data_IF_242827973687
#
_entry.id   IF_242827973687
#
_cell.length_a   1.000
_cell.length_b   1.000
_cell.length_c   1.000
_cell.angle_alpha   90.00
_cell.angle_beta   90.00
_cell.angle_gamma   90.00
#
_symmetry.space_group_name_H-M   'P 1'
#
loop_
_entity.id
_entity.type
_entity.pdbx_description
1 polymer ?
#
# COMPACT_ATOMS: atom_id res chain seq x y z
N UNK A 1 -44.19 42.62 0.46
CA UNK A 1 -43.73 42.55 -0.58
C UNK A 1 -43.01 41.75 -1.54
N UNK A 2 -43.07 41.52 -2.31
CA UNK A 2 -42.57 40.19 -2.90
C UNK A 2 -41.21 41.04 -3.62
N UNK A 3 -40.25 40.76 -3.46
CA UNK A 3 -38.69 41.12 -3.98
C UNK A 3 -39.46 40.46 -5.22
N UNK A 4 -39.51 41.88 -6.82
CA UNK A 4 -39.23 41.17 -8.29
C UNK A 4 -37.68 41.14 -7.81
N UNK A 5 -37.54 39.58 -8.52
CA UNK A 5 -36.29 39.74 -8.72
C UNK A 5 -35.98 39.56 -10.11
N UNK A 6 -36.57 39.84 -11.23
CA UNK A 6 -36.25 40.55 -12.41
C UNK A 6 -35.08 41.47 -12.43
N UNK A 7 -34.60 41.35 -13.68
CA UNK A 7 -33.15 42.17 -13.54
C UNK A 7 -33.88 43.56 -13.86
N UNK A 8 -34.90 44.06 -14.73
CA UNK A 8 -35.64 44.96 -14.60
C UNK A 8 -36.07 45.61 -12.90
N UNK A 9 -36.86 44.93 -12.16
CA UNK A 9 -37.07 45.41 -10.94
C UNK A 9 -35.92 45.91 -10.00
N UNK A 10 -34.59 44.91 -10.37
CA UNK A 10 -32.90 45.31 -9.96
C UNK A 10 -32.40 46.41 -10.40
N UNK A 11 -32.68 46.88 -11.62
CA UNK A 11 -32.21 47.97 -12.32
C UNK A 11 -32.72 49.12 -11.87
N UNK A 12 -34.28 49.28 -11.91
CA UNK A 12 -34.96 50.30 -10.94
C UNK A 12 -34.96 50.49 -9.51
N UNK A 13 -34.10 49.81 -8.78
CA UNK A 13 -33.60 49.72 -7.27
C UNK A 13 -32.49 50.34 -7.35
N UNK A 14 -31.40 49.38 -8.21
CA UNK A 14 -30.11 50.27 -8.58
C UNK A 14 -30.22 51.99 -8.74
N UNK A 15 -30.72 51.85 -9.75
CA UNK A 15 -31.03 53.42 -10.02
C UNK A 15 -31.83 54.28 -9.36
N UNK A 16 -32.55 53.81 -8.48
CA UNK A 16 -33.10 54.93 -7.26
C UNK A 16 -31.89 54.99 -6.20
N UNK A 17 -30.99 54.10 -5.74
CA UNK A 17 -30.19 53.49 -4.56
C UNK A 17 -28.92 54.50 -5.31
N UNK A 18 -29.12 54.64 -6.41
CA UNK A 18 -27.70 55.82 -6.89
C UNK A 18 -27.89 56.72 -6.87
N UNK A 19 -29.10 57.47 -7.15
CA UNK A 19 -29.82 58.68 -7.20
C UNK A 19 -29.90 59.57 -6.22
N UNK A 20 -30.16 58.45 -4.59
CA UNK A 20 -30.53 58.93 -3.63
C UNK A 20 -28.80 59.33 -2.81
N UNK A 21 -27.80 58.14 -3.04
CA UNK A 21 -26.66 58.56 -2.75
C UNK A 21 -26.26 59.49 -3.38
N UNK A 22 -26.20 60.17 -4.51
CA UNK A 22 -25.22 60.86 -5.35
C UNK A 22 -25.96 61.84 -4.29
N UNK A 23 -27.04 62.05 -4.18
CA UNK A 23 -27.89 63.52 -3.61
C UNK A 23 -26.86 63.84 -2.28
N UNK A 24 -26.90 62.57 -1.76
CA UNK A 24 -25.95 62.33 0.04
C UNK A 24 -25.08 63.05 -0.35
N UNK A 25 -24.40 62.77 -1.39
CA UNK A 25 -22.71 62.83 -1.17
C UNK A 25 -21.94 63.92 -2.06
N UNK A 26 -23.35 64.87 -3.28
CA UNK A 26 -23.30 65.63 -3.67
C UNK A 26 -21.98 65.56 -4.73
N UNK A 27 -21.81 64.36 -5.72
CA UNK A 27 -21.45 63.82 -6.81
C UNK A 27 -22.05 62.71 -7.37
N UNK A 28 -21.66 62.68 -8.54
CA UNK A 28 -22.28 60.97 -9.39
C UNK A 28 -21.32 60.18 -8.88
N UNK A 29 -22.04 58.98 -8.33
CA UNK A 29 -21.82 57.79 -8.11
C UNK A 29 -21.68 56.40 -9.26
N UNK A 30 -21.90 56.70 -9.99
CA UNK A 30 -21.59 56.46 -11.22
C UNK A 30 -19.99 55.76 -11.18
N UNK A 31 -20.17 54.13 -11.14
CA UNK A 31 -18.88 53.80 -11.11
C UNK A 31 -17.97 53.81 -9.88
N UNK A 32 -18.86 53.93 -8.68
CA UNK A 32 -18.30 54.21 -7.47
C UNK A 32 -18.57 52.67 -6.48
N UNK A 33 -19.69 51.97 -7.53
CA UNK A 33 -19.56 50.87 -6.24
C UNK A 33 -19.11 49.09 -7.10
N UNK A 34 -19.13 48.25 -6.07
CA UNK A 34 -18.32 47.26 -6.13
C UNK A 34 -18.38 46.44 -7.64
N UNK A 35 -19.70 46.31 -7.98
CA UNK A 35 -20.21 45.48 -9.65
C UNK A 35 -19.76 46.20 -10.43
N UNK A 36 -19.53 48.02 -10.59
CA UNK A 36 -19.31 48.79 -11.48
C UNK A 36 -18.16 48.38 -12.34
N UNK A 37 -17.28 47.63 -11.53
CA UNK A 37 -16.24 46.85 -12.83
C UNK A 37 -16.72 46.11 -13.57
N UNK A 38 -18.07 45.49 -13.48
CA UNK A 38 -18.58 44.56 -14.39
C UNK A 38 -19.52 45.33 -15.22
N UNK A 39 -19.72 46.12 -14.67
CA UNK A 39 -20.50 47.08 -15.95
C UNK A 39 -20.59 47.19 -17.59
N UNK A 40 -21.33 46.81 -18.41
CA UNK A 40 -20.86 46.85 -19.54
C UNK A 40 -22.32 47.66 -19.88
N UNK A 41 -22.22 48.77 -20.60
CA UNK A 41 -23.26 50.30 -20.80
C UNK A 41 -23.81 50.30 -22.05
N UNK A 42 -22.99 48.81 -22.96
CA UNK A 42 -23.68 48.58 -24.38
C UNK A 42 -24.66 47.50 -24.26
N UNK A 43 -25.35 46.77 -23.22
CA UNK A 43 -26.18 45.78 -22.76
C UNK A 43 -27.67 46.65 -21.85
N UNK A 44 -28.83 45.90 -22.18
CA UNK A 44 -30.14 46.29 -21.46
C UNK A 44 -29.97 46.10 -19.88
N UNK A 45 -29.85 47.11 -18.84
CA UNK A 45 -29.63 46.82 -17.39
C UNK A 45 -28.80 46.77 -17.22
N UNK A 46 -27.72 47.64 -17.46
CA UNK A 46 -25.94 47.26 -17.49
C UNK A 46 -25.50 47.58 -15.74
N UNK A 47 -26.36 47.85 -14.90
CA UNK A 47 -25.97 47.98 -13.21
C UNK A 47 -26.69 46.79 -12.67
N UNK A 48 -27.89 46.64 -13.09
CA UNK A 48 -28.57 45.34 -12.90
C UNK A 48 -27.33 43.67 -13.34
N UNK A 49 -27.05 43.23 -14.18
CA UNK A 49 -26.58 43.05 -14.86
C UNK A 49 -24.91 42.40 -14.36
N UNK A 50 -24.42 43.52 -13.99
CA UNK A 50 -23.20 43.90 -13.66
C UNK A 50 -23.37 43.13 -12.18
N UNK A 51 -24.54 43.78 -11.04
CA UNK A 51 -24.58 43.27 -9.97
C UNK A 51 -24.65 41.38 -9.87
N UNK A 52 -25.29 41.30 -10.92
CA UNK A 52 -25.86 39.81 -11.03
C UNK A 52 -24.29 38.98 -11.32
N UNK A 53 -23.56 39.30 -12.19
CA UNK A 53 -22.28 38.66 -12.51
C UNK A 53 -21.53 38.74 -11.28
N UNK A 54 -21.39 40.12 -10.31
CA UNK A 54 -20.58 40.18 -9.11
C UNK A 54 -21.01 38.84 -8.05
N UNK A 55 -22.52 39.51 -7.74
CA UNK A 55 -22.86 37.41 -6.53
C UNK A 55 -22.64 36.77 -7.56
N UNK A 56 -22.73 36.09 -8.33
CA UNK A 56 -22.76 34.83 -8.65
C UNK A 56 -21.34 34.23 -8.89
N UNK A 57 -20.24 35.10 -8.97
CA UNK A 57 -19.11 35.25 -8.79
C UNK A 57 -18.49 34.85 -7.48
N UNK A 58 -18.94 35.86 -6.46
CA UNK A 58 -19.18 35.61 -5.18
C UNK A 58 -19.46 34.56 -4.40
N UNK A 59 -20.17 33.75 -5.23
CA UNK A 59 -20.98 32.56 -4.58
C UNK A 59 -19.95 31.47 -4.97
N UNK A 60 -19.73 31.35 -6.13
CA UNK A 60 -18.41 30.34 -6.76
C UNK A 60 -17.62 30.60 -5.94
N UNK A 61 -17.08 31.66 -5.70
CA UNK A 61 -16.10 32.25 -4.58
C UNK A 61 -16.22 30.63 -3.12
N UNK A 62 -17.39 31.26 -2.49
CA UNK A 62 -17.41 31.23 -1.50
C UNK A 62 -17.71 29.29 -1.49
N UNK A 63 -18.78 28.75 -2.47
CA UNK A 63 -18.93 27.57 -2.96
C UNK A 63 -17.57 26.65 -2.68
N UNK A 64 -16.07 27.20 -3.71
CA UNK A 64 -15.74 26.31 -3.81
C UNK A 64 -14.16 26.37 -2.78
N UNK A 65 -14.95 28.12 -1.32
CA UNK A 65 -13.95 27.63 -0.72
C UNK A 65 -14.46 27.07 0.69
N UNK A 66 -15.81 26.46 0.69
CA UNK A 66 -16.45 25.95 1.77
C UNK A 66 -16.16 24.06 1.14
N UNK A 67 -16.05 23.69 0.09
CA UNK A 67 -15.61 22.52 -0.50
C UNK A 67 -13.93 22.25 -0.15
N UNK A 68 -13.09 23.53 -0.25
CA UNK A 68 -11.42 23.50 0.38
C UNK A 68 -11.41 23.19 1.81
N UNK A 69 -12.97 23.81 1.89
CA UNK A 69 -12.73 23.46 3.87
C UNK A 69 -13.11 21.90 4.15
N UNK A 70 -14.31 21.84 3.40
CA UNK A 70 -14.55 19.86 3.68
C UNK A 70 -13.26 19.40 3.40
N UNK A 71 -12.70 19.50 2.10
CA UNK A 71 -11.37 18.34 2.19
C UNK A 71 -10.23 18.63 2.65
N UNK A 72 -10.17 19.98 3.59
CA UNK A 72 -9.38 19.96 4.69
C UNK A 72 -9.27 19.03 6.11
N UNK A 73 -10.63 19.07 6.18
CA UNK A 73 -11.11 18.54 7.24
C UNK A 73 -10.95 16.80 7.64
N UNK A 74 -10.90 16.33 5.85
CA UNK A 74 -10.99 14.82 5.81
C UNK A 74 -9.74 14.83 5.93
N UNK A 75 -8.59 15.05 5.56
CA UNK A 75 -7.23 15.18 5.18
C UNK A 75 -6.64 14.87 6.53
N UNK A 76 -7.22 15.16 7.62
CA UNK A 76 -6.69 14.89 8.65
C UNK A 76 -6.90 13.93 9.79
N UNK A 77 -7.95 12.90 9.30
CA UNK A 77 -8.50 11.58 9.22
C UNK A 77 -7.99 10.56 8.60
N UNK A 78 -7.55 10.76 7.38
CA UNK A 78 -7.09 10.44 6.59
C UNK A 78 -5.77 9.46 6.65
N UNK A 79 -4.95 10.06 7.31
CA UNK A 79 -3.19 9.88 7.27
C UNK A 79 -2.95 9.34 8.83
N UNK A 80 -3.44 8.81 9.77
CA UNK A 80 -3.14 7.96 10.52
C UNK A 80 -4.01 7.11 11.86
N UNK A 81 -4.55 6.26 11.52
CA UNK A 81 -4.95 5.03 12.30
C UNK A 81 -3.85 4.91 13.56
N UNK A 82 -3.80 6.02 14.89
CA UNK A 82 -3.64 5.62 15.50
C UNK A 82 -3.29 4.16 16.16
N UNK A 83 -2.12 3.34 15.35
CA UNK A 83 -1.96 2.07 15.97
C UNK A 83 -1.63 1.92 17.47
N UNK A 84 -2.74 1.45 18.29
CA UNK A 84 -2.87 1.01 19.47
C UNK A 84 -1.42 0.14 19.79
N UNK A 85 -0.55 0.37 20.20
CA UNK A 85 0.57 -0.05 20.46
C UNK A 85 0.25 -1.89 21.79
N UNK A 86 -0.50 -1.26 22.69
CA UNK A 86 -0.76 -2.30 23.57
C UNK A 86 -1.72 -3.45 22.96
N UNK A 87 -2.97 -3.13 21.84
CA UNK A 87 -3.64 -4.11 21.43
C UNK A 87 -2.21 -5.08 19.94
N UNK A 88 -1.55 -4.59 19.82
CA UNK A 88 -0.25 -4.87 18.64
C UNK A 88 0.52 -5.99 20.19
N UNK A 89 1.13 -5.41 21.04
CA UNK A 89 1.24 -6.18 21.86
C UNK A 89 1.03 -7.36 22.35
N UNK A 90 -0.43 -7.49 22.86
CA UNK A 90 -1.76 -8.36 22.89
C UNK A 90 -1.80 -9.79 22.08
N UNK A 91 -1.93 -8.73 20.67
CA UNK A 91 -2.23 -9.78 19.51
C UNK A 91 -0.79 -10.64 19.26
N UNK A 92 0.27 -9.98 19.74
CA UNK A 92 1.04 -10.56 19.40
C UNK A 92 1.75 -11.62 20.47
N UNK A 93 1.45 -11.27 21.87
CA UNK A 93 2.05 -12.21 23.25
C UNK A 93 0.53 -13.43 22.85
N UNK A 94 -0.46 -13.14 22.46
CA UNK A 94 -1.64 -14.21 22.41
C UNK A 94 -1.34 -15.27 20.72
N UNK A 95 -0.44 -14.87 20.20
CA UNK A 95 0.56 -15.83 18.50
C UNK A 95 0.58 -16.71 19.54
N UNK A 96 0.18 -18.08 18.96
CA UNK A 96 0.34 -19.57 19.40
C UNK A 96 1.68 -19.49 18.56
N UNK A 97 2.86 -20.48 18.63
CA UNK A 97 3.88 -20.43 18.71
C UNK A 97 3.50 -21.90 17.55
N UNK A 98 3.36 -22.28 16.31
CA UNK A 98 3.29 -22.98 15.45
C UNK A 98 4.17 -24.38 15.44
N UNK A 99 4.41 -25.16 15.43
CA UNK A 99 5.20 -26.40 15.17
C UNK A 99 5.75 -26.59 13.59
N UNK A 100 6.30 -26.79 13.12
CA UNK A 100 6.28 -27.40 11.84
C UNK A 100 5.37 -27.96 11.52
N UNK A 101 5.44 -29.10 11.85
CA UNK A 101 3.94 -30.28 11.51
C UNK A 101 2.57 -29.57 11.43
N UNK A 102 2.38 -28.25 12.77
CA UNK A 102 0.88 -27.61 12.90
C UNK A 102 1.08 -26.62 11.47
N UNK A 103 2.14 -26.14 11.24
CA UNK A 103 1.94 -25.00 10.07
C UNK A 103 2.04 -25.61 8.57
N UNK A 104 2.57 -27.80 8.29
CA UNK A 104 2.29 -27.54 7.49
C UNK A 104 0.89 -28.17 7.43
N UNK A 105 0.10 -28.72 8.24
CA UNK A 105 -1.19 -28.94 8.04
C UNK A 105 -2.18 -28.10 7.79
N UNK A 106 -1.82 -27.16 8.24
CA UNK A 106 -2.75 -25.96 7.91
C UNK A 106 -2.19 -24.74 6.80
N UNK A 107 -1.03 -25.33 5.62
CA UNK A 107 -0.75 -25.12 4.55
C UNK A 107 -1.66 -25.45 3.47
N UNK A 108 -1.54 -24.42 2.60
CA UNK A 108 -2.29 -24.56 1.15
C UNK A 108 -1.69 -25.95 0.77
N UNK A 109 -2.60 -26.06 0.17
CA UNK A 109 -2.45 -27.38 -0.77
C UNK A 109 -0.83 -27.59 -1.84
N UNK A 110 -1.06 -26.02 -2.40
CA UNK A 110 0.14 -25.75 -3.30
C UNK A 110 1.24 -26.17 -2.32
N UNK A 111 1.17 -25.20 -0.68
CA UNK A 111 2.73 -25.78 -0.19
C UNK A 111 2.98 -27.28 -0.22
N UNK A 112 2.02 -27.80 0.11
CA UNK A 112 2.01 -29.32 0.63
C UNK A 112 2.76 -30.17 -0.79
N UNK A 113 2.02 -29.72 -1.92
CA UNK A 113 2.55 -29.62 -3.51
C UNK A 113 4.36 -30.02 -3.62
N UNK A 114 4.38 -28.77 -3.29
CA UNK A 114 6.31 -27.95 -3.56
C UNK A 114 6.86 -28.97 -2.27
N UNK A 115 6.33 -28.81 -0.92
CA UNK A 115 7.23 -29.84 -0.25
C UNK A 115 7.07 -31.36 -0.30
N UNK A 116 6.22 -31.66 -1.02
CA UNK A 116 6.21 -33.25 -1.72
C UNK A 116 7.03 -33.41 -2.56
N UNK A 117 7.55 -32.55 -3.65
CA UNK A 117 8.80 -31.85 -4.63
C UNK A 117 9.76 -32.82 -4.43
N UNK A 118 10.26 -31.34 -3.08
CA UNK A 118 11.39 -31.01 -2.50
C UNK A 118 11.74 -32.45 -1.42
N UNK A 119 11.05 -33.69 -1.02
CA UNK A 119 10.89 -34.62 -0.38
C UNK A 119 11.30 -35.50 -1.39
N UNK A 120 10.65 -35.56 -1.99
CA UNK A 120 10.87 -36.58 -3.74
C UNK A 120 12.14 -36.16 -4.11
N UNK A 121 12.46 -35.47 -4.77
CA UNK A 121 14.09 -34.58 -4.47
C UNK A 121 14.99 -34.90 -2.89
N UNK A 122 16.15 -34.98 -2.34
CA UNK A 122 16.44 -35.20 -1.17
C UNK A 122 16.21 -37.15 -0.81
N UNK A 123 15.36 -37.25 -0.98
CA UNK A 123 15.64 -38.99 -0.74
C UNK A 123 15.49 -39.99 -2.01
N UNK A 124 15.42 -39.11 -3.39
CA UNK A 124 15.79 -40.07 -4.51
C UNK A 124 17.80 -39.48 -4.63
N UNK A 125 18.28 -40.38 -3.68
CA UNK A 125 19.65 -40.84 -4.24
C UNK A 125 19.51 -42.49 -4.82
N UNK A 126 20.52 -42.38 -5.80
CA UNK A 126 21.65 -43.78 -6.39
C UNK A 126 21.69 -44.86 -5.70
N UNK A 127 20.87 -45.45 -5.85
CA UNK A 127 21.44 -47.07 -5.41
C UNK A 127 22.71 -47.23 -5.81
N UNK A 128 23.26 -47.36 -3.72
CA UNK A 128 24.59 -47.66 -3.55
C UNK A 128 25.31 -45.89 -2.58
N UNK A 129 24.64 -45.06 -3.06
CA UNK A 129 24.77 -43.81 -1.83
C UNK A 129 23.71 -43.84 -0.86
N UNK A 130 24.49 -43.32 0.46
CA UNK A 130 24.31 -43.00 1.84
C UNK A 130 23.08 -42.13 1.37
N UNK A 131 22.03 -43.14 2.05
CA UNK A 131 20.15 -42.42 2.33
C UNK A 131 20.08 -41.37 2.90
N UNK A 132 19.65 -40.30 2.74
CA UNK A 132 19.30 -38.80 3.18
C UNK A 132 18.26 -39.42 4.36
N UNK A 133 17.88 -39.30 5.68
CA UNK A 133 17.11 -39.22 6.59
C UNK A 133 16.29 -38.18 6.90
N UNK A 134 15.05 -38.15 6.87
CA UNK A 134 14.48 -36.76 7.51
C UNK A 134 14.21 -37.01 9.07
N UNK A 135 14.43 -35.66 9.66
CA UNK A 135 13.64 -35.95 10.97
C UNK A 135 13.03 -34.67 11.34
N UNK A 136 12.17 -34.65 11.57
CA UNK A 136 10.68 -33.33 11.43
C UNK A 136 11.30 -32.93 13.25
N UNK A 137 11.64 -31.63 13.18
CA UNK A 137 11.81 -30.74 14.93
C UNK A 137 10.21 -30.25 14.61
N UNK A 138 10.22 -29.31 15.96
CA UNK A 138 9.41 -28.25 16.45
C UNK A 138 9.14 -27.16 14.99
N UNK A 139 10.90 -26.93 14.77
CA UNK A 139 11.03 -25.72 13.74
C UNK A 139 11.13 -25.96 12.67
N UNK A 140 11.57 -26.63 11.77
CA UNK A 140 12.05 -27.53 10.97
C UNK A 140 12.43 -28.91 10.30
N UNK A 141 12.08 -29.16 9.14
CA UNK A 141 12.26 -30.61 8.65
C UNK A 141 13.56 -30.81 8.39
N UNK A 142 14.73 -31.42 9.12
CA UNK A 142 16.12 -31.73 8.72
C UNK A 142 16.69 -32.94 7.98
N UNK A 143 16.89 -32.84 6.71
CA UNK A 143 17.63 -33.64 6.14
C UNK A 143 19.32 -34.36 6.62
N UNK A 144 19.36 -35.31 6.59
CA UNK A 144 20.63 -35.77 7.07
C UNK A 144 21.48 -36.98 6.41
N UNK A 145 22.92 -37.02 5.97
CA UNK A 145 23.65 -38.06 5.39
C UNK A 145 24.96 -37.80 6.01
N UNK A 146 24.82 -39.44 6.62
CA UNK A 146 26.12 -39.78 7.11
C UNK A 146 26.45 -39.03 8.27
N UNK A 147 25.62 -38.02 9.31
CA UNK A 147 25.46 -37.53 10.18
C UNK A 147 25.56 -35.75 9.91
N UNK A 148 26.45 -35.43 8.79
CA UNK A 148 25.64 -34.04 7.95
C UNK A 148 24.65 -33.84 7.42
N UNK A 149 24.30 -32.51 7.96
CA UNK A 149 23.36 -31.80 7.36
C UNK A 149 22.78 -31.36 5.78
N UNK A 150 22.31 -32.10 5.12
CA UNK A 150 22.14 -31.73 3.40
C UNK A 150 21.27 -30.88 3.33
N UNK A 151 20.07 -30.52 4.10
CA UNK A 151 19.11 -29.59 3.90
C UNK A 151 18.40 -29.80 5.29
N UNK A 152 17.81 -27.98 5.57
CA UNK A 152 16.65 -28.02 6.37
C UNK A 152 15.69 -27.10 5.39
N UNK A 153 14.34 -27.69 5.77
CA UNK A 153 13.19 -27.26 5.52
C UNK A 153 12.50 -26.80 6.36
N UNK A 154 11.96 -25.17 6.07
CA UNK A 154 11.05 -24.77 7.08
C UNK A 154 9.84 -24.05 6.39
N UNK A 155 8.83 -23.85 7.17
CA UNK A 155 7.61 -22.82 6.60
C UNK A 155 7.59 -21.72 7.67
N UNK A 156 7.32 -20.71 6.33
CA UNK A 156 7.88 -19.04 6.98
C UNK A 156 6.69 -18.49 6.44
N UNK A 157 5.80 -17.71 7.00
CA UNK A 157 4.67 -17.01 6.17
C UNK A 157 4.08 -17.27 4.91
N UNK A 158 3.58 -18.59 5.23
CA UNK A 158 3.07 -19.36 4.19
C UNK A 158 3.45 -19.47 2.87
N UNK A 159 4.74 -19.50 3.02
CA UNK A 159 6.27 -19.92 2.15
C UNK A 159 6.91 -21.50 2.57
N UNK A 160 7.63 -22.03 1.85
CA UNK A 160 8.53 -22.88 1.99
C UNK A 160 9.87 -22.17 2.05
N UNK A 161 11.12 -22.66 3.08
CA UNK A 161 12.36 -22.08 2.94
C UNK A 161 13.12 -23.44 2.78
N UNK A 162 14.31 -23.29 2.13
CA UNK A 162 15.32 -24.43 2.05
C UNK A 162 16.36 -24.06 2.46
N UNK A 163 17.14 -24.43 3.30
CA UNK A 163 18.69 -23.71 3.75
C UNK A 163 19.42 -25.14 3.53
N UNK A 164 20.11 -25.07 2.63
CA UNK A 164 21.42 -25.65 1.98
C UNK A 164 22.72 -25.81 2.22
N UNK A 165 24.13 -26.67 2.39
CA UNK A 165 25.05 -26.66 2.44
C UNK A 165 26.32 -26.13 1.36
N UNK A 166 25.46 -24.63 0.89
CA UNK A 166 26.16 -24.16 -0.27
C UNK A 166 26.99 -22.52 -0.01
N UNK A 167 27.72 -22.44 -0.22
CA UNK A 167 28.51 -21.18 -0.25
C UNK A 167 27.44 -20.23 -0.90
N UNK A 168 26.60 -19.16 -0.27
CA UNK A 168 25.80 -17.97 -0.56
C UNK A 168 26.67 -16.87 -1.40
N UNK A 169 28.25 -16.37 -0.88
CA UNK A 169 29.01 -15.74 -1.96
C UNK A 169 29.61 -16.04 -3.10
N UNK A 170 29.16 -17.52 -3.30
CA UNK A 170 29.60 -18.09 -4.68
C UNK A 170 29.51 -17.85 -6.01
N UNK A 171 30.46 -16.55 -7.15
CA UNK A 171 29.70 -16.40 -8.35
C UNK A 171 29.06 -17.20 -9.04
N UNK A 172 28.67 -17.74 -8.64
CA UNK A 172 27.93 -18.76 -9.80
C UNK A 172 26.11 -18.41 -9.40
N UNK A 173 26.04 -18.03 -7.87
CA UNK A 173 24.81 -17.73 -7.52
C UNK A 173 24.54 -16.04 -7.25
N UNK A 174 25.46 -15.49 -7.37
CA UNK A 174 25.42 -13.91 -7.53
C UNK A 174 25.03 -13.04 -9.06
N UNK A 175 24.67 -13.79 -9.64
CA UNK A 175 24.18 -13.82 -11.27
C UNK A 175 22.94 -12.49 -11.27
N UNK A 176 22.20 -13.05 -9.94
CA UNK A 176 20.67 -12.46 -10.13
C UNK A 176 19.83 -13.74 -10.38
N UNK A 177 19.99 -14.23 -10.72
CA UNK A 177 19.24 -15.58 -11.36
C UNK A 177 18.13 -16.40 -10.03
N UNK A 178 19.30 -16.76 -8.95
CA UNK A 178 18.92 -17.26 -7.80
C UNK A 178 19.06 -16.68 -6.66
N UNK A 179 17.67 -15.39 -6.42
CA UNK A 179 17.63 -14.59 -5.13
C UNK A 179 17.30 -16.15 -3.98
N UNK A 180 18.65 -15.51 -3.21
CA UNK A 180 19.48 -16.10 -1.95
C UNK A 180 19.26 -15.50 -0.97
N UNK A 181 19.86 -15.94 0.58
CA UNK A 181 20.21 -15.13 1.37
C UNK A 181 21.23 -15.87 2.69
N UNK A 182 22.32 -15.48 2.59
CA UNK A 182 23.19 -15.92 3.48
C UNK A 182 22.43 -15.91 4.86
N UNK A 183 22.51 -16.97 5.67
CA UNK A 183 22.23 -17.24 6.87
C UNK A 183 23.15 -18.39 7.51
N UNK A 184 24.28 -17.96 7.22
CA UNK A 184 25.05 -18.92 8.22
C UNK A 184 25.72 -18.25 9.44
N UNK A 185 25.46 -17.33 9.74
CA UNK A 185 25.57 -15.96 11.17
C UNK A 185 24.93 -16.88 12.23
N UNK A 186 23.66 -17.48 11.68
CA UNK A 186 22.97 -17.93 12.96
C UNK A 186 23.52 -19.48 13.16
N UNK A 187 23.67 -20.09 14.43
CA UNK A 187 24.40 -21.41 14.75
C UNK A 187 23.47 -22.27 14.24
N UNK A 188 22.15 -21.97 14.27
CA UNK A 188 21.59 -23.59 13.31
C UNK A 188 21.38 -23.14 11.92
N UNK A 189 21.85 -22.45 11.65
CA UNK A 189 22.16 -22.77 10.01
C UNK A 189 23.57 -22.62 9.56
N UNK A 190 24.80 -22.45 10.80
CA UNK A 190 25.60 -22.52 10.04
C UNK A 190 26.01 -23.82 9.16
N UNK A 191 25.72 -25.12 9.15
CA UNK A 191 26.29 -25.65 8.30
C UNK A 191 25.51 -25.85 7.08
N UNK A 192 24.11 -24.92 7.19
CA UNK A 192 23.19 -24.72 6.26
C UNK A 192 23.20 -23.17 5.80
N UNK A 193 24.08 -22.39 5.29
CA UNK A 193 24.25 -20.77 5.54
C UNK A 193 23.31 -20.65 4.24
N UNK A 194 23.37 -21.40 3.11
CA UNK A 194 22.27 -21.06 1.84
C UNK A 194 20.84 -21.10 2.20
N UNK A 195 20.20 -19.83 2.36
CA UNK A 195 18.46 -20.11 2.36
C UNK A 195 18.35 -19.20 0.83
N UNK A 196 17.22 -20.54 0.14
CA UNK A 196 16.49 -19.61 -0.75
C UNK A 196 15.21 -20.28 -0.44
N UNK A 197 13.99 -19.52 -0.96
CA UNK A 197 12.79 -19.18 -0.80
C UNK A 197 11.87 -19.68 -1.68
N UNK A 198 10.97 -20.66 -1.40
CA UNK A 198 10.30 -21.63 -2.80
C UNK A 198 9.14 -20.90 -2.51
N UNK A 199 8.33 -20.32 -2.89
CA UNK A 199 7.32 -19.34 -3.34
C UNK A 199 6.09 -19.76 -4.91
N UNK A 200 7.08 -20.21 -5.80
CA UNK A 200 6.53 -20.35 -7.12
C UNK A 200 6.91 -21.56 -8.06
N UNK A 201 6.16 -22.09 -8.98
CA UNK A 201 6.53 -22.87 -9.62
C UNK A 201 8.04 -22.55 -10.28
N UNK A 202 8.59 -21.84 -11.22
CA UNK A 202 10.05 -20.95 -11.02
C UNK A 202 11.18 -21.87 -10.03
N UNK A 203 10.47 -21.08 -8.75
CA UNK A 203 11.35 -21.26 -7.76
C UNK A 203 11.88 -22.80 -7.29
N UNK A 204 10.45 -23.44 -7.23
CA UNK A 204 10.54 -25.06 -6.90
C UNK A 204 11.48 -25.30 -8.10
N UNK A 205 11.37 -25.41 -9.21
CA UNK A 205 12.49 -25.86 -10.12
C UNK A 205 13.62 -25.40 -10.40
N UNK A 206 14.13 -24.51 -9.32
CA UNK A 206 15.63 -23.84 -8.82
C UNK A 206 16.06 -24.47 -7.99
N UNK A 207 15.17 -24.37 -6.94
CA UNK A 207 15.16 -25.31 -5.68
C UNK A 207 15.39 -26.69 -5.83
N UNK A 208 15.08 -27.66 -6.65
CA UNK A 208 14.97 -28.86 -7.31
C UNK A 208 16.67 -29.07 -7.87
N UNK A 209 17.13 -27.94 -8.64
CA UNK A 209 18.54 -27.65 -9.26
C UNK A 209 19.36 -27.77 -8.28
N UNK A 210 18.90 -26.86 -7.14
CA UNK A 210 20.03 -26.46 -6.04
C UNK A 210 20.20 -28.36 -5.16
N UNK A 211 19.29 -28.96 -5.18
CA UNK A 211 19.31 -30.15 -4.48
C UNK A 211 20.38 -30.94 -5.11
N UNK A 212 20.18 -31.16 -6.36
CA UNK A 212 20.87 -31.97 -7.54
C UNK A 212 22.28 -31.62 -7.27
N UNK A 213 22.90 -30.61 -6.62
CA UNK A 213 24.35 -29.96 -6.64
C UNK A 213 24.46 -30.55 -5.18
N UNK A 214 24.18 -30.46 -4.29
CA UNK A 214 24.82 -31.51 -2.67
C UNK A 214 24.21 -32.07 -2.42
N UNK A 215 23.28 -33.37 -3.40
CA UNK A 215 23.35 -34.87 -3.49
C UNK A 215 24.61 -35.49 -3.81
#
# INVERSE_FOLDING_TARGET
MTEDKSVVGLQDRIDVDKWLESERQGRDMCGTYAYCSFCDKTEAYPCANAYMRMTARDEDERERAALAAADATEETTALGKTVDIEDVMRRKAARKSLSFAEKYALSDDIVKERYAALKAALTAVPKGSPKIKSRISRQCDTYRRGGDIVAKITIIGGSLRINLPLDPEAPEFNDGKMPHTATGHKKVYAEVPFQFKVNSKLALKRALRLIDLVK
#
